data_IF_662233829614
#
_entry.id   IF_662233829614
#
_cell.length_a   1.000
_cell.length_b   1.000
_cell.length_c   1.000
_cell.angle_alpha   90.00
_cell.angle_beta   90.00
_cell.angle_gamma   90.00
#
_symmetry.space_group_name_H-M   'P 1'
#
loop_
_entity.id
_entity.type
_entity.pdbx_description
1 polymer ?
#
# COMPACT_ATOMS: atom_id res chain seq x y z
N UNK A 1 0.98 7.55 -0.76
CA UNK A 1 0.52 5.89 -0.21
C UNK A 1 1.84 6.09 1.11
N UNK A 2 1.02 5.45 1.81
CA UNK A 2 1.93 5.59 3.54
C UNK A 2 2.20 3.85 3.64
N UNK A 3 3.45 3.45 3.97
CA UNK A 3 4.45 2.22 4.72
C UNK A 3 5.35 2.59 5.54
N UNK A 4 4.95 2.27 6.67
CA UNK A 4 5.99 2.20 7.77
C UNK A 4 6.72 1.41 8.36
N UNK A 5 6.87 0.31 7.53
CA UNK A 5 8.21 -0.62 7.65
C UNK A 5 8.66 -1.13 6.34
N UNK A 6 9.58 -2.17 6.57
CA UNK A 6 10.65 -2.53 5.60
C UNK A 6 10.82 -4.06 5.83
N UNK A 7 10.86 -4.32 5.13
CA UNK A 7 11.12 -6.30 4.86
C UNK A 7 11.94 -6.83 5.61
N UNK A 8 12.88 -5.97 6.44
CA UNK A 8 13.86 -6.55 7.09
C UNK A 8 13.76 -5.78 8.66
N UNK A 9 12.30 -5.12 9.27
CA UNK A 9 11.97 -4.82 10.46
C UNK A 9 13.42 -4.08 11.13
N UNK A 10 13.02 -2.92 10.09
CA UNK A 10 14.53 -1.49 11.48
C UNK A 10 13.22 -1.15 12.56
N UNK A 11 12.32 -1.91 12.68
CA UNK A 11 11.65 -1.54 14.04
C UNK A 11 12.03 -2.53 15.39
N UNK A 12 13.16 -2.83 15.23
CA UNK A 12 14.08 -3.59 16.70
C UNK A 12 13.08 -4.93 16.39
N UNK A 13 13.21 -5.58 15.81
CA UNK A 13 13.10 -7.31 15.68
C UNK A 13 12.36 -7.85 14.70
N UNK A 14 12.21 -8.98 14.01
CA UNK A 14 10.91 -8.93 13.14
C UNK A 14 10.21 -9.78 13.28
N UNK A 15 9.28 -8.37 13.13
CA UNK A 15 8.01 -8.11 13.42
C UNK A 15 7.29 -8.70 11.74
N UNK A 16 7.51 -9.80 11.86
CA UNK A 16 6.52 -10.59 10.30
C UNK A 16 5.06 -10.18 10.64
N UNK A 17 4.58 -9.82 9.21
CA UNK A 17 2.94 -9.52 9.35
C UNK A 17 2.64 -10.87 9.38
N UNK A 18 1.64 -10.99 10.94
CA UNK A 18 0.71 -12.37 11.23
C UNK A 18 1.75 -12.93 12.13
N UNK A 19 2.47 -12.23 13.13
CA UNK A 19 3.11 -12.35 14.21
C UNK A 19 4.01 -13.54 14.35
N UNK A 20 5.19 -13.33 13.58
CA UNK A 20 6.27 -13.96 13.24
C UNK A 20 6.30 -15.30 12.98
N UNK A 21 5.43 -16.27 12.97
CA UNK A 21 5.18 -17.72 12.21
C UNK A 21 5.51 -17.97 10.84
N UNK A 22 6.14 -16.60 9.79
CA UNK A 22 6.15 -17.04 8.49
C UNK A 22 8.30 -17.03 8.42
N UNK A 23 8.16 -18.20 7.10
CA UNK A 23 9.47 -18.44 6.77
C UNK A 23 10.02 -17.67 6.01
N UNK A 24 10.63 -16.31 6.67
CA UNK A 24 11.78 -16.09 5.28
C UNK A 24 11.43 -13.87 5.62
N UNK A 25 12.24 -13.44 4.81
CA UNK A 25 11.96 -11.71 4.34
C UNK A 25 10.71 -11.69 3.45
N UNK A 26 9.86 -11.31 3.94
CA UNK A 26 8.60 -11.30 3.40
C UNK A 26 8.65 -9.59 2.71
N UNK A 27 7.80 -9.47 1.83
CA UNK A 27 7.79 -7.82 1.08
C UNK A 27 6.76 -7.65 0.88
N UNK A 28 5.71 -7.78 1.51
CA UNK A 28 4.78 -7.35 0.99
C UNK A 28 4.24 -5.98 0.84
N UNK A 29 4.54 -5.69 2.17
CA UNK A 29 4.86 -4.07 2.03
C UNK A 29 5.23 -3.31 0.94
N UNK A 30 6.86 -3.37 0.51
CA UNK A 30 7.10 -3.10 -0.85
C UNK A 30 6.34 -3.65 -1.99
N UNK A 31 6.12 -4.95 -1.90
CA UNK A 31 5.06 -5.30 -3.13
C UNK A 31 3.69 -4.51 -3.45
N UNK A 32 2.94 -4.08 -2.50
CA UNK A 32 2.05 -3.81 -2.26
C UNK A 32 1.51 -2.34 -2.74
N UNK A 33 2.79 -1.61 -1.91
CA UNK A 33 3.37 0.02 -2.07
C UNK A 33 3.62 -0.11 -4.10
N UNK A 34 4.06 -0.89 -4.31
CA UNK A 34 4.82 -0.59 -5.80
C UNK A 34 3.26 -1.28 -6.51
N UNK A 35 2.57 -2.13 -6.37
CA UNK A 35 1.36 -2.42 -6.64
C UNK A 35 0.48 -1.12 -7.04
N UNK A 36 0.13 -0.89 -6.15
CA UNK A 36 -1.03 0.43 -5.90
C UNK A 36 -0.55 1.75 -6.65
N UNK A 37 1.03 2.46 -6.32
CA UNK A 37 1.72 3.02 -7.14
C UNK A 37 1.93 2.86 -8.79
N UNK A 38 1.35 1.61 -9.03
CA UNK A 38 2.19 1.27 -10.68
C UNK A 38 0.64 1.04 -11.32
N UNK A 39 -0.59 0.65 -10.50
CA UNK A 39 -1.55 1.21 -10.84
C UNK A 39 -2.26 2.72 -10.97
N UNK A 40 -1.93 3.58 -10.00
CA UNK A 40 -2.50 4.69 -10.10
C UNK A 40 -1.41 5.59 -11.26
N UNK A 41 -0.08 5.29 -11.33
CA UNK A 41 0.28 5.68 -13.14
C UNK A 41 -0.03 5.42 -14.25
N UNK A 42 -0.46 3.98 -14.36
CA UNK A 42 -0.60 3.31 -15.48
C UNK A 42 -2.46 3.70 -15.50
N UNK A 43 -3.36 4.30 -14.64
CA UNK A 43 -4.35 5.01 -15.11
C UNK A 43 -4.43 6.24 -14.80
N UNK A 44 -3.06 7.06 -15.22
CA UNK A 44 -2.76 8.65 -15.67
C UNK A 44 -2.47 9.17 -14.15
N UNK A 45 -2.56 8.52 -13.32
CA UNK A 45 -2.28 9.78 -12.14
C UNK A 45 -0.65 9.92 -12.86
N UNK A 46 -0.32 11.48 -12.57
CA UNK A 46 0.93 11.81 -12.65
C UNK A 46 2.00 11.73 -11.41
N UNK A 47 3.39 11.32 -11.44
CA UNK A 47 4.07 11.04 -10.52
C UNK A 47 4.38 11.97 -9.83
N UNK A 48 3.95 13.46 -9.93
CA UNK A 48 4.26 14.87 -9.80
C UNK A 48 2.81 15.15 -8.53
N UNK A 49 1.96 13.79 -8.54
CA UNK A 49 0.63 13.72 -7.68
C UNK A 49 0.38 12.62 -7.01
N UNK A 50 1.64 11.73 -7.02
CA UNK A 50 1.62 10.41 -6.30
C UNK A 50 2.73 10.13 -5.21
N UNK A 51 2.21 10.61 -3.82
CA UNK A 51 3.26 10.96 -3.07
C UNK A 51 3.46 9.49 -2.33
N UNK A 52 4.90 8.90 -2.23
CA UNK A 52 5.10 7.41 -1.71
C UNK A 52 5.71 7.56 -0.62
N UNK A 53 5.88 7.63 0.70
CA UNK A 53 6.18 7.43 1.97
C UNK A 53 6.73 5.78 2.18
N UNK A 54 7.68 5.75 2.16
CA UNK A 54 8.07 4.37 2.41
C UNK A 54 9.35 4.10 3.35
N UNK A 55 9.45 3.29 4.25
CA UNK A 55 10.15 2.61 4.80
C UNK A 55 11.47 4.22 5.60
N UNK A 56 12.69 3.80 5.34
CA UNK A 56 13.79 4.85 5.69
C UNK A 56 13.88 6.13 4.29
N UNK A 57 12.19 6.09 3.41
CA UNK A 57 13.03 7.21 2.15
C UNK A 57 13.27 6.76 1.09
N UNK A 58 13.69 5.31 1.19
CA UNK A 58 14.42 5.03 -0.07
C UNK A 58 13.74 3.07 -1.01
N UNK A 59 13.57 3.60 -1.57
CA UNK A 59 13.25 2.07 -2.54
C UNK A 59 13.78 0.74 -2.00
N UNK A 60 13.03 -0.32 -2.13
CA UNK A 60 13.50 -0.89 -1.53
C UNK A 60 14.32 -1.96 -2.71
N UNK A 61 15.54 -2.30 -2.59
CA UNK A 61 16.46 -3.32 -2.97
C UNK A 61 16.41 -4.45 -2.79
N UNK A 62 16.30 -5.52 -3.18
CA UNK A 62 16.08 -7.22 -3.23
C UNK A 62 17.69 -7.44 -3.19
N UNK A 63 18.61 -7.87 -2.18
CA UNK A 63 19.56 -8.62 -2.19
C UNK A 63 19.70 -10.10 -2.32
N UNK A 64 20.15 -10.86 -3.24
CA UNK A 64 20.13 -11.86 -3.77
C UNK A 64 19.09 -12.85 -4.01
N UNK A 65 18.06 -12.05 -4.55
CA UNK A 65 16.88 -12.80 -4.98
C UNK A 65 16.75 -12.13 -6.61
N UNK A 66 16.09 -12.79 -7.40
CA UNK A 66 16.21 -12.36 -8.99
C UNK A 66 14.85 -11.84 -9.29
N UNK A 67 14.78 -11.37 -7.84
CA UNK A 67 13.37 -10.47 -7.71
C UNK A 67 12.97 -9.16 -9.20
N UNK A 68 12.66 -9.17 -10.39
CA UNK A 68 13.04 -8.52 -11.20
C UNK A 68 11.29 -7.66 -11.01
N UNK A 69 10.07 -8.08 -10.52
CA UNK A 69 8.75 -7.36 -10.91
C UNK A 69 8.90 -6.56 -9.93
N UNK A 70 9.45 -6.09 -8.81
CA UNK A 70 9.25 -5.22 -7.74
C UNK A 70 10.77 -4.42 -7.79
N UNK A 71 11.53 -4.38 -8.90
CA UNK A 71 12.54 -3.69 -8.92
C UNK A 71 12.01 -2.35 -9.49
N UNK A 72 12.25 -1.24 -8.51
CA UNK A 72 11.96 0.34 -8.85
C UNK A 72 13.08 0.28 -10.35
N UNK A 73 13.87 0.03 -10.34
CA UNK A 73 15.16 0.36 -11.08
C UNK A 73 14.84 0.21 -12.49
N UNK A 74 13.77 -0.82 -12.93
CA UNK A 74 13.50 -1.06 -14.31
C UNK A 74 12.60 0.08 -14.75
N UNK A 75 11.55 0.68 -13.96
CA UNK A 75 10.55 1.63 -14.13
C UNK A 75 11.07 2.97 -14.01
N UNK A 76 12.37 3.42 -13.28
CA UNK A 76 12.82 4.59 -13.54
C UNK A 76 13.39 4.93 -14.76
N UNK A 77 14.22 3.98 -15.54
CA UNK A 77 15.05 4.03 -16.70
C UNK A 77 13.57 4.27 -17.74
N UNK A 78 12.70 2.95 -17.30
CA UNK A 78 11.53 3.28 -19.62
C UNK A 78 10.92 4.49 -19.00
N UNK A 79 11.00 5.43 -17.69
CA UNK A 79 9.47 6.13 -17.61
C UNK A 79 9.92 7.61 -17.21
N UNK A 80 11.70 7.15 -17.17
CA UNK A 80 12.07 8.61 -16.67
C UNK A 80 11.63 9.04 -15.14
N UNK A 81 11.51 8.73 -14.58
CA UNK A 81 11.71 8.58 -12.75
C UNK A 81 12.44 8.61 -11.93
N UNK A 82 12.71 9.31 -10.57
CA UNK A 82 13.91 9.41 -10.20
C UNK A 82 13.97 7.83 -9.36
N UNK A 83 13.13 7.85 -8.52
CA UNK A 83 12.62 7.21 -7.30
C UNK A 83 10.93 6.90 -7.64
N UNK A 84 10.43 5.78 -6.82
CA UNK A 84 9.24 5.82 -6.69
C UNK A 84 9.09 6.30 -5.28
N UNK A 85 9.63 6.01 -4.69
CA UNK A 85 9.66 6.50 -3.20
C UNK A 85 9.84 8.32 -2.89
N UNK A 86 9.39 8.71 -2.49
CA UNK A 86 9.78 10.65 -2.35
C UNK A 86 9.99 10.70 -0.52
N UNK A 87 9.38 9.52 -0.11
CA UNK A 87 9.85 10.64 1.48
C UNK A 87 10.02 9.27 2.25
N UNK A 88 10.33 9.47 3.80
CA UNK A 88 10.30 8.61 4.88
C UNK A 88 9.03 8.81 5.24
N UNK A 89 8.52 7.55 5.89
CA UNK A 89 7.43 7.04 6.53
C UNK A 89 7.55 7.31 7.91
N UNK A 90 8.25 8.29 8.95
CA UNK A 90 7.82 8.62 9.73
C UNK A 90 6.99 9.46 10.39
N UNK A 91 6.79 9.45 11.53
CA UNK A 91 5.44 10.62 12.28
C UNK A 91 5.14 12.12 11.31
N UNK A 92 6.71 12.74 11.83
CA UNK A 92 6.98 14.05 11.21
C UNK A 92 7.04 13.72 9.48
N UNK A 93 7.38 12.82 8.55
CA UNK A 93 7.16 12.91 7.75
C UNK A 93 5.95 12.92 6.78
N UNK A 94 5.15 12.19 7.97
CA UNK A 94 3.62 11.89 7.23
C UNK A 94 3.06 13.17 8.17
N UNK A 95 3.08 13.85 9.24
CA UNK A 95 2.49 15.10 9.15
C UNK A 95 3.20 16.38 8.25
N UNK A 96 3.95 16.41 7.61
CA UNK A 96 4.80 17.45 6.85
C UNK A 96 4.11 16.88 5.33
N UNK A 97 4.00 15.77 4.82
CA UNK A 97 3.55 15.61 3.30
C UNK A 97 1.84 16.05 3.69
N UNK A 98 1.02 15.62 4.30
CA UNK A 98 -0.55 16.45 4.70
C UNK A 98 -0.57 17.50 4.64
N UNK A 99 0.22 18.03 5.43
CA UNK A 99 1.01 20.39 5.46
C UNK A 99 1.15 20.52 4.18
N UNK A 100 1.67 20.17 3.44
CA UNK A 100 2.01 20.24 2.09
C UNK A 100 0.93 20.14 1.16
N UNK A 101 0.48 18.80 1.16
CA UNK A 101 -0.89 18.65 0.08
C UNK A 101 -2.23 20.01 0.68
N UNK A 102 -2.22 20.14 2.23
CA UNK A 102 -3.07 20.96 2.54
C UNK A 102 -2.83 22.30 1.61
N UNK A 103 -1.74 23.04 1.54
CA UNK A 103 -1.57 24.12 0.92
C UNK A 103 -1.69 23.97 -0.84
N UNK A 104 -1.90 22.87 -1.27
CA UNK A 104 -1.39 22.28 -2.31
C UNK A 104 -2.60 22.29 -3.25
N UNK A 105 -3.85 21.73 -1.95
CA UNK A 105 -4.85 21.16 -3.03
C UNK A 105 -6.15 22.26 -2.95
N UNK A 106 -7.16 22.17 -3.62
CA UNK A 106 -8.23 22.68 -3.84
C UNK A 106 -9.41 21.96 -4.01
N UNK A 107 -10.62 23.06 -3.66
CA UNK A 107 -11.78 22.42 -3.55
C UNK A 107 -12.18 21.41 -4.64
N UNK A 108 -11.65 21.28 -5.92
CA UNK A 108 -11.96 20.83 -6.67
C UNK A 108 -11.43 19.48 -7.11
N UNK A 109 -10.01 19.23 -5.83
CA UNK A 109 -9.06 17.90 -6.34
C UNK A 109 -9.69 16.54 -5.47
N UNK A 110 -9.11 15.68 -6.32
CA UNK A 110 -9.85 14.66 -5.51
C UNK A 110 -8.59 13.84 -4.39
N UNK A 111 -8.32 13.54 -3.82
CA UNK A 111 -7.49 13.07 -2.61
C UNK A 111 -7.99 11.89 -2.71
N UNK A 112 -6.49 10.37 -2.50
CA UNK A 112 -6.56 9.12 -2.77
C UNK A 112 -5.11 8.69 -1.63
N UNK A 113 -5.80 8.32 -0.42
CA UNK A 113 -4.90 7.63 0.54
C UNK A 113 -4.84 6.18 1.24
N UNK A 114 -3.71 5.85 0.44
CA UNK A 114 -3.57 4.16 1.10
C UNK A 114 -2.54 4.05 1.89
N UNK A 115 -3.16 2.91 2.39
CA UNK A 115 -2.22 2.75 3.98
C UNK A 115 -1.77 1.28 3.90
N UNK A 116 -0.48 0.93 4.15
CA UNK A 116 -0.36 -0.67 4.55
C UNK A 116 0.94 -0.52 5.32
N UNK A 117 0.63 -0.94 6.87
CA UNK A 117 1.36 -0.93 7.85
C UNK A 117 0.90 -1.76 9.11
N UNK A 118 1.86 -2.29 9.71
CA UNK A 118 0.89 -2.74 11.20
C UNK A 118 0.13 -1.41 12.08
N UNK A 119 -0.83 -2.39 12.49
CA UNK A 119 -1.77 -1.84 13.44
C UNK A 119 -1.90 -2.24 14.75
N UNK A 120 -2.52 -1.30 16.09
CA UNK A 120 -2.49 -1.77 16.92
C UNK A 120 -4.14 -0.76 17.63
N UNK A 121 -4.23 -0.87 19.02
CA UNK A 121 -4.56 -0.09 19.76
C UNK A 121 -4.67 0.61 20.59
N UNK A 122 -4.47 2.05 20.91
CA UNK A 122 -3.94 2.09 22.16
C UNK A 122 -4.91 3.48 22.80
N UNK A 123 -4.84 3.88 24.25
CA UNK A 123 -5.02 4.71 24.66
C UNK A 123 -5.37 5.93 23.83
N UNK A 124 -6.91 6.06 23.03
CA UNK A 124 -6.76 7.15 22.06
C UNK A 124 -7.76 6.25 20.69
N UNK A 125 -7.33 5.23 19.98
CA UNK A 125 -8.18 4.48 19.36
C UNK A 125 -7.45 3.66 18.41
N UNK A 126 -7.54 3.24 17.69
CA UNK A 126 -6.81 2.19 16.69
C UNK A 126 -5.25 3.26 15.92
N UNK A 127 -4.55 2.30 16.01
CA UNK A 127 -3.07 3.46 14.91
C UNK A 127 -2.81 2.79 13.75
N UNK A 128 -1.83 3.12 13.49
CA UNK A 128 -1.02 3.04 11.89
C UNK A 128 0.05 3.05 12.91
N UNK A 129 1.12 1.61 12.19
CA UNK A 129 2.66 2.30 13.05
C UNK A 129 3.22 2.68 12.09
N UNK A 130 4.15 3.38 12.51
CA UNK A 130 5.51 4.30 11.12
C UNK A 130 6.71 4.08 11.77
N UNK A 131 7.61 4.24 10.49
CA UNK A 131 9.08 3.93 10.90
C UNK A 131 9.59 4.12 12.63
N UNK A 132 10.40 3.67 12.63
CA UNK A 132 10.76 4.14 14.23
C UNK A 132 10.06 3.69 15.55
N UNK A 133 8.93 2.74 15.63
CA UNK A 133 8.54 2.38 16.23
C UNK A 133 7.64 3.27 16.92
N UNK A 134 7.34 4.01 16.06
CA UNK A 134 6.17 5.21 15.91
C UNK A 134 4.91 4.36 15.51
N UNK A 135 3.83 5.29 16.05
CA UNK A 135 2.42 5.45 15.52
C UNK A 135 1.67 6.94 15.73
N UNK A 136 0.67 6.41 14.64
CA UNK A 136 -0.48 8.03 14.22
C UNK A 136 -1.35 6.98 14.72
N UNK A 137 -1.94 7.71 15.57
CA UNK A 137 -3.57 7.09 16.04
C UNK A 137 -4.96 7.83 14.91
N UNK A 138 -5.71 7.06 15.23
CA UNK A 138 -6.89 7.69 14.43
C UNK A 138 -7.34 8.91 14.39
N UNK A 139 -7.13 9.33 15.16
CA UNK A 139 -7.84 10.79 15.87
C UNK A 139 -6.61 11.61 14.89
N UNK A 140 -5.30 11.75 15.39
CA UNK A 140 -4.01 12.53 15.13
C UNK A 140 -4.34 12.13 13.50
N UNK A 141 -4.30 11.14 12.69
CA UNK A 141 -4.37 10.96 11.23
C UNK A 141 -5.58 11.81 10.87
N UNK A 142 -7.00 12.24 11.32
CA UNK A 142 -7.90 12.39 10.73
C UNK A 142 -7.44 14.33 10.72
N UNK A 143 -6.85 14.39 12.35
CA UNK A 143 -6.82 15.67 12.61
C UNK A 143 -5.70 16.65 11.45
N UNK A 144 -4.66 15.99 10.78
CA UNK A 144 -3.85 16.10 9.48
C UNK A 144 -3.87 16.25 7.96
N UNK A 145 -5.55 15.91 8.31
CA UNK A 145 -6.09 15.26 6.90
C UNK A 145 -6.31 16.86 6.02
N UNK A 146 -5.53 16.78 4.72
CA UNK A 146 -6.10 18.28 4.11
C UNK A 146 -7.57 18.39 3.78
N UNK A 147 -7.76 20.19 4.41
CA UNK A 147 -9.55 20.71 4.28
C UNK A 147 -9.91 20.75 2.88
N UNK A 148 -9.01 20.94 1.64
CA UNK A 148 -9.87 21.23 0.34
C UNK A 148 -9.44 20.52 -0.51
N UNK A 149 -10.69 19.50 -0.81
CA UNK A 149 -10.90 18.47 -1.48
C UNK A 149 -12.44 18.64 -2.41
N UNK A 150 -12.74 17.90 -3.44
CA UNK A 150 -14.40 17.60 -3.39
C UNK A 150 -14.84 16.54 -2.81
N UNK A 151 -13.60 15.06 -3.43
CA UNK A 151 -13.77 13.88 -2.62
C UNK A 151 -12.54 13.23 -2.05
N UNK A 152 -12.68 12.53 -1.14
CA UNK A 152 -11.59 11.38 -0.58
C UNK A 152 -12.14 10.17 -0.45
N UNK A 153 -10.72 9.49 -0.61
CA UNK A 153 -11.11 7.92 -0.52
C UNK A 153 -9.58 7.51 0.07
N UNK A 154 -10.32 5.96 1.12
CA UNK A 154 -9.05 6.11 1.67
C UNK A 154 -8.98 4.26 1.83
N UNK A 155 -8.22 3.61 1.56
CA UNK A 155 -8.08 2.16 1.60
C UNK A 155 -6.71 2.09 2.72
N UNK A 156 -7.76 1.12 3.50
CA UNK A 156 -6.24 1.04 4.63
C UNK A 156 -5.99 -0.44 4.55
N UNK A 157 -4.90 -0.94 5.02
CA UNK A 157 -5.17 -2.72 4.87
C UNK A 157 -3.72 -2.25 6.28
N UNK A 158 -4.55 -2.42 7.49
CA UNK A 158 -3.78 -2.63 8.66
C UNK A 158 -4.97 -3.06 9.77
N UNK A 159 -4.44 -3.56 10.94
CA UNK A 159 -4.97 -4.39 11.74
C UNK A 159 -6.11 -3.47 12.64
N UNK A 160 -7.02 -3.34 12.72
CA UNK A 160 -8.03 -2.28 13.88
C UNK A 160 -8.44 -1.51 12.90
N UNK A 161 -8.28 -0.88 11.28
CA UNK A 161 -8.41 0.03 10.02
C UNK A 161 -9.89 0.03 10.34
N UNK A 162 -10.99 -0.68 10.61
CA UNK A 162 -12.09 -0.17 11.04
C UNK A 162 -12.02 0.96 12.43
N UNK A 163 -11.58 1.17 12.80
CA UNK A 163 -11.73 2.37 13.41
C UNK A 163 -11.25 3.41 13.37
N UNK A 164 -10.75 4.03 12.23
CA UNK A 164 -10.24 4.83 11.96
C UNK A 164 -11.78 5.62 11.36
N UNK A 165 -12.59 5.22 11.16
CA UNK A 165 -13.84 5.60 10.41
C UNK A 165 -14.68 6.37 10.92
N UNK A 166 -14.78 6.49 12.17
CA UNK A 166 -15.55 6.99 13.03
C UNK A 166 -14.88 8.93 12.91
N UNK A 167 -13.23 9.03 13.17
CA UNK A 167 -12.91 9.80 12.62
C UNK A 167 -12.42 10.46 11.35
N UNK A 168 -12.81 9.38 10.45
CA UNK A 168 -12.51 10.14 9.21
C UNK A 168 -13.74 10.17 8.06
N UNK A 169 -14.55 9.75 8.43
CA UNK A 169 -16.08 9.57 8.23
C UNK A 169 -16.64 11.23 7.46
N UNK A 170 -17.01 11.64 6.34
CA UNK A 170 -18.26 12.62 6.24
C UNK A 170 -18.28 12.32 4.86
N UNK A 171 -19.62 13.31 4.30
CA UNK A 171 -20.44 13.03 3.40
C UNK A 171 -19.46 13.43 1.72
N UNK A 172 -18.00 13.27 1.97
CA UNK A 172 -17.37 13.32 0.69
C UNK A 172 -16.40 12.07 0.68
N UNK A 173 -16.07 11.27 1.91
CA UNK A 173 -15.70 10.04 1.83
C UNK A 173 -15.70 8.75 1.81
N UNK A 174 -15.35 8.07 1.07
CA UNK A 174 -15.34 7.15 1.06
C UNK A 174 -14.00 6.02 1.82
N UNK A 175 -14.41 5.10 2.58
CA UNK A 175 -13.39 4.21 3.17
C UNK A 175 -13.42 2.95 3.22
N UNK A 176 -12.59 2.53 2.72
CA UNK A 176 -12.23 0.83 2.92
C UNK A 176 -10.92 0.10 3.56
N UNK A 177 -11.90 -0.52 4.28
CA UNK A 177 -10.72 -1.35 5.64
C UNK A 177 -10.66 -2.51 5.50
N UNK A 178 -9.49 -3.17 5.69
CA UNK A 178 -9.15 -4.56 5.63
C UNK A 178 -10.01 -5.61 6.74
N UNK A 179 -10.27 -4.76 7.56
CA UNK A 179 -10.76 -5.63 9.42
C UNK A 179 -11.40 -4.48 10.20
N UNK A 180 -12.84 -4.75 10.65
CA UNK A 180 -13.30 -4.34 12.05
C UNK A 180 -12.46 -3.66 13.02
N UNK A 181 -12.66 -2.61 13.85
CA UNK A 181 -11.89 -2.35 14.87
C UNK A 181 -10.84 -2.81 15.65
N UNK A 182 -11.90 -4.23 15.90
CA UNK A 182 -11.69 -4.81 16.98
C UNK A 182 -10.50 -6.41 16.35
N UNK A 183 -10.79 -6.30 15.33
CA UNK A 183 -9.91 -7.18 14.39
C UNK A 183 -8.55 -7.38 13.82
N UNK A 184 -8.12 -8.07 13.81
CA UNK A 184 -6.33 -8.13 13.00
C UNK A 184 -6.86 -8.14 11.35
N UNK A 185 -5.90 -7.88 10.31
CA UNK A 185 -6.20 -8.20 9.17
C UNK A 185 -4.89 -9.07 8.66
N UNK A 186 -4.54 -9.94 7.68
CA UNK A 186 -4.06 -10.86 7.38
C UNK A 186 -3.04 -10.84 6.17
N UNK A 187 -2.02 -11.63 6.46
CA UNK A 187 -1.16 -12.05 4.80
C UNK A 187 -2.14 -12.92 4.02
N UNK A 188 -1.95 -12.58 2.26
CA UNK A 188 -2.76 -13.69 1.49
C UNK A 188 -1.98 -14.92 1.86
N UNK A 189 -1.74 -16.11 2.73
CA UNK A 189 -1.98 -17.49 3.04
C UNK A 189 -2.73 -18.44 2.56
N UNK A 190 -3.69 -18.45 1.95
CA UNK A 190 -4.38 -19.37 1.80
C UNK A 190 -3.87 -20.49 0.62
N UNK A 191 -4.23 -21.95 1.16
CA UNK A 191 -3.16 -22.75 0.09
C UNK A 191 -4.45 -23.65 -0.21
N UNK A 192 -3.59 -23.85 -1.53
CA UNK A 192 -5.01 -25.24 -2.07
C UNK A 192 -5.21 -26.31 -1.06
N UNK A 193 -6.17 -26.63 -1.42
CA UNK A 193 -7.01 -27.99 -0.03
C UNK A 193 -5.66 -29.10 -0.34
N UNK A 194 -5.20 -29.52 -1.25
CA UNK A 194 -3.91 -30.73 -1.62
C UNK A 194 -2.25 -30.15 -1.59
N UNK A 195 -2.63 -28.85 -0.28
CA UNK A 195 -1.31 -28.53 -0.30
C UNK A 195 -0.30 -28.41 -0.78
N UNK A 196 -0.71 -27.52 -2.38
CA UNK A 196 -0.38 -27.22 -3.49
C UNK A 196 0.30 -26.06 -3.39
N UNK A 197 0.19 -25.31 -4.83
CA UNK A 197 0.80 -23.94 -4.82
C UNK A 197 0.07 -23.03 -4.01
N UNK A 198 0.21 -21.91 -3.58
CA UNK A 198 -0.67 -20.55 -2.57
C UNK A 198 -2.02 -20.08 -3.85
N UNK A 199 -3.19 -20.54 -3.21
CA UNK A 199 -4.22 -19.85 -3.95
C UNK A 199 -4.79 -18.64 -4.52
N UNK A 200 -3.40 -17.76 -3.63
CA UNK A 200 -3.80 -16.12 -3.62
C UNK A 200 -2.66 -15.50 -3.22
N UNK A 201 -1.38 -15.97 -3.85
CA UNK A 201 -0.31 -14.85 -3.74
C UNK A 201 0.11 -14.95 -5.19
N UNK A 202 0.47 -13.66 -5.82
CA UNK A 202 1.68 -13.23 -7.07
C UNK A 202 2.73 -14.82 -7.01
N UNK A 203 1.88 -15.30 -8.51
CA UNK A 203 3.53 -16.08 -9.07
C UNK A 203 3.98 -15.23 -10.50
N UNK A 204 5.20 -14.99 -10.10
CA UNK A 204 5.90 -14.52 -11.21
C UNK A 204 6.75 -15.35 -11.48
N UNK A 205 6.46 -15.65 -13.66
CA UNK A 205 6.99 -17.09 -13.80
C UNK A 205 8.29 -16.02 -14.36
N UNK A 206 9.00 -14.99 -14.69
CA UNK A 206 10.88 -14.58 -14.83
C UNK A 206 10.84 -14.64 -13.85
N UNK A 207 10.58 -14.35 -12.61
CA UNK A 207 11.55 -14.51 -11.09
C UNK A 207 11.59 -15.94 -10.79
N UNK A 208 10.69 -16.68 -11.52
CA UNK A 208 9.95 -17.96 -10.80
C UNK A 208 10.34 -18.39 -9.08
N UNK A 209 9.18 -17.24 -8.42
CA UNK A 209 9.04 -16.56 -7.21
C UNK A 209 7.25 -16.40 -7.18
N UNK A 210 7.10 -16.70 -6.08
CA UNK A 210 6.22 -16.07 -4.85
C UNK A 210 6.18 -15.09 -4.15
N UNK A 211 4.95 -13.87 -4.85
CA UNK A 211 4.71 -12.70 -3.99
C UNK A 211 3.59 -12.65 -2.60
N UNK A 212 4.16 -12.39 -1.76
CA UNK A 212 2.88 -12.14 -0.49
C UNK A 212 2.65 -10.72 -0.27
N UNK A 213 1.24 -10.97 -0.29
CA UNK A 213 0.31 -9.72 -0.02
C UNK A 213 -0.12 -9.35 1.01
N UNK A 214 -0.64 -7.80 1.52
CA UNK A 214 -1.87 -7.96 2.42
C UNK A 214 -3.50 -8.78 2.10
N UNK A 215 -4.36 -9.49 2.78
CA UNK A 215 -5.26 -10.25 1.88
C UNK A 215 -6.34 -9.49 1.28
N UNK A 216 -6.68 -8.31 1.80
CA UNK A 216 -7.40 -7.42 1.17
C UNK A 216 -6.62 -6.66 0.53
N UNK A 217 -5.35 -6.09 0.39
CA UNK A 217 -4.75 -5.39 -1.04
C UNK A 217 -5.04 -6.19 -2.08
N UNK A 218 -4.48 -7.47 -1.76
CA UNK A 218 -4.63 -8.17 -3.22
C UNK A 218 -5.84 -8.44 -3.83
N UNK A 219 -7.27 -8.52 -3.06
CA UNK A 219 -8.54 -8.59 -3.55
C UNK A 219 -8.32 -7.49 -4.09
N UNK A 220 -9.03 -6.46 -3.57
CA UNK A 220 -8.91 -4.68 -3.85
C UNK A 220 -8.10 -4.07 -5.25
N UNK A 221 -7.06 -4.65 -5.20
CA UNK A 221 -5.42 -4.12 -6.30
C UNK A 221 -6.60 -5.24 -7.59
N UNK A 222 -6.50 -6.15 -7.25
CA UNK A 222 -7.24 -7.33 -8.55
C UNK A 222 -8.81 -6.98 -8.77
N UNK A 223 -9.47 -6.34 -8.33
CA UNK A 223 -11.19 -5.79 -8.81
C UNK A 223 -10.38 -4.40 -9.08
N UNK A 224 -9.96 -3.32 -8.76
CA UNK A 224 -9.65 -2.18 -9.47
C UNK A 224 -8.86 -2.61 -10.63
N UNK A 225 -7.83 -3.18 -10.77
CA UNK A 225 -7.07 -3.14 -12.24
C UNK A 225 -8.02 -4.37 -13.22
N UNK A 226 -8.98 -4.62 -13.37
CA UNK A 226 -9.74 -5.85 -13.77
C UNK A 226 -9.11 -6.89 -14.18
N UNK A 227 -7.85 -7.00 -13.49
CA UNK A 227 -7.10 -7.80 -13.88
C UNK A 227 -6.39 -8.82 -12.63
N UNK A 228 -5.77 -10.00 -12.65
CA UNK A 228 -5.02 -10.48 -11.79
C UNK A 228 -3.78 -10.27 -11.67
N UNK A 229 -3.25 -9.78 -10.39
CA UNK A 229 -2.25 -9.40 -10.08
C UNK A 229 -1.33 -10.81 -10.34
N UNK A 230 -1.90 -12.35 -10.04
CA UNK A 230 -0.87 -13.28 -9.99
C UNK A 230 -0.86 -14.21 -11.52
N UNK A 231 -1.20 -13.29 -12.48
CA UNK A 231 -1.02 -14.04 -13.92
C UNK A 231 -0.38 -13.39 -14.85
N UNK A 232 0.80 -13.82 -15.04
CA UNK A 232 1.75 -13.44 -16.68
C UNK A 232 1.32 -14.56 -17.32
N UNK A 233 0.39 -15.23 -18.18
CA UNK A 233 0.64 -15.85 -19.67
C UNK A 233 0.76 -14.63 -20.82
N UNK A 234 1.88 -15.09 -21.39
CA UNK A 234 2.45 -14.08 -22.24
C UNK A 234 1.26 -14.20 -23.65
N UNK A 235 1.04 -12.89 -23.35
CA UNK A 235 0.16 -12.60 -24.25
C UNK A 235 -0.34 -10.42 -23.69
N UNK A 236 0.77 -9.56 -24.16
CA UNK A 236 0.00 -8.80 -24.47
C UNK A 236 -0.30 -7.96 -25.25
N UNK A 237 -1.61 -8.37 -25.09
CA UNK A 237 -2.74 -7.87 -25.98
C UNK A 237 -2.55 -6.06 -25.70
N UNK A 238 -1.90 -5.35 -26.94
CA UNK A 238 -2.90 -3.71 -26.63
C UNK A 238 -3.98 -3.69 -27.14
N UNK A 239 -5.06 -2.90 -26.80
CA UNK A 239 -5.94 -2.64 -27.29
C UNK A 239 -7.43 -3.14 -26.26
N UNK A 240 -7.00 -3.19 -24.84
CA UNK A 240 -8.40 -2.30 -24.58
C UNK A 240 -8.99 -1.19 -24.50
N UNK A 241 -9.38 -0.99 -25.74
CA UNK A 241 -9.78 0.24 -25.97
C UNK A 241 -10.73 0.77 -25.35
N UNK A 242 -10.43 1.84 -24.31
CA UNK A 242 -11.47 2.41 -23.65
C UNK A 242 -12.63 3.61 -24.05
N UNK A 243 -13.03 2.42 -24.98
CA UNK A 243 -14.34 3.52 -25.33
C UNK A 243 -15.84 3.07 -25.39
N UNK A 244 -15.93 3.09 -23.70
CA UNK A 244 -16.85 2.50 -23.36
C UNK A 244 -17.29 3.56 -21.79
N UNK A 245 -16.64 4.35 -22.17
CA UNK A 245 -17.84 5.77 -21.36
C UNK A 245 -17.76 7.04 -22.39
N UNK A 246 -18.84 7.06 -22.99
CA UNK A 246 -19.21 8.05 -23.41
C UNK A 246 -20.84 8.05 -23.07
#
# INVERSE_FOLDING_TARGET
LITGDTPYGDAIGPKTWGGGMDPGPYDEFWSDTFVIWETLWKYGWKDENIFVLFGNGEDWVFTGCTNNRYYASQYTIEWGIESITDDAAYYQDVVDIFAYLDGLMTDDDFLFVWTFDHGSTLPGGSTLELMGQDNITDEEFAAIMPEHYDKRVFWMQQYHSGGFIDDLHNEKTVILTACDASESAGPCLDLNPDGGDPLENEYYAPDNDYYTHGEFNYHVFNAARYETIAYFNFLWEPDLNLDCFT
#
